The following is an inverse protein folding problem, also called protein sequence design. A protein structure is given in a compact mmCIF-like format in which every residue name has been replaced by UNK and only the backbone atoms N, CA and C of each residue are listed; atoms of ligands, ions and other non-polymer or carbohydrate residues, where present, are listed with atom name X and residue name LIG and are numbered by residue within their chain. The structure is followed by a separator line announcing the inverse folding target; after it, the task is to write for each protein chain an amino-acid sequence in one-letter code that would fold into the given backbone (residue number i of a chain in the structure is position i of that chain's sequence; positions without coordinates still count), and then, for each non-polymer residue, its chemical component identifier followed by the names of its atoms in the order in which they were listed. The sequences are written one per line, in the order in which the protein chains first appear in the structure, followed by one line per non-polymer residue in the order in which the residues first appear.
data_IF_329778467218
#
_entry.id   IF_329778467218
#
_cell.length_a   1.000
_cell.length_b   1.000
_cell.length_c   1.000
_cell.angle_alpha   90.00
_cell.angle_beta   90.00
_cell.angle_gamma   90.00
#
_symmetry.space_group_name_H-M   'P 1'
#
loop_
_entity.id
_entity.type
_entity.pdbx_description
1 polymer ?
#
# COMPACT_ATOMS: atom_id res chain seq x y z
N UNK A 1 -10.66 -13.33 3.73
CA UNK A 1 -11.83 -13.93 2.43
C UNK A 1 -10.98 -13.15 1.26
N UNK A 2 -10.75 -13.94 0.01
CA UNK A 2 -9.48 -13.38 -0.44
C UNK A 2 -10.26 -12.40 -1.97
N UNK A 3 -10.33 -11.36 -2.46
CA UNK A 3 -10.23 -10.88 -3.81
C UNK A 3 -10.56 -10.83 -4.72
N UNK A 4 -11.19 -12.22 -5.57
CA UNK A 4 -11.63 -12.77 -6.90
C UNK A 4 -12.92 -12.55 -7.22
N UNK A 5 -13.41 -12.61 -5.95
CA UNK A 5 -14.94 -12.10 -5.71
C UNK A 5 -15.93 -11.20 -6.78
N UNK A 6 -14.95 -10.26 -7.20
CA UNK A 6 -15.81 -8.66 -7.36
C UNK A 6 -15.34 -9.13 -9.10
N UNK A 7 -14.35 -9.04 -9.60
CA UNK A 7 -14.14 -8.94 -10.86
C UNK A 7 -15.02 -10.47 -11.86
N UNK A 8 -14.24 -11.82 -10.97
CA UNK A 8 -14.79 -13.07 -11.34
C UNK A 8 -16.75 -12.83 -11.38
N UNK A 9 -17.46 -12.19 -10.50
CA UNK A 9 -19.14 -11.61 -10.49
C UNK A 9 -19.03 -11.21 -11.48
N UNK A 10 -17.91 -10.23 -12.15
CA UNK A 10 -18.72 -9.50 -13.42
C UNK A 10 -18.43 -10.01 -14.31
N UNK A 11 -17.79 -11.12 -14.79
CA UNK A 11 -17.84 -11.82 -16.01
C UNK A 11 -17.66 -11.48 -17.49
N UNK A 12 -17.43 -10.07 -17.63
CA UNK A 12 -17.15 -9.63 -18.65
C UNK A 12 -16.74 -8.38 -18.53
N UNK A 13 -16.25 -7.09 -19.88
CA UNK A 13 -16.19 -5.75 -19.56
C UNK A 13 -17.27 -5.35 -19.15
N UNK A 14 -18.65 -5.62 -19.58
CA UNK A 14 -20.02 -4.86 -19.24
C UNK A 14 -20.07 -4.68 -18.06
N UNK A 15 -20.54 -6.28 -17.29
CA UNK A 15 -20.27 -6.48 -15.93
C UNK A 15 -19.00 -5.60 -14.97
N UNK A 16 -18.34 -5.63 -15.64
CA UNK A 16 -16.56 -4.97 -15.29
C UNK A 16 -17.45 -3.22 -14.73
N UNK A 17 -17.75 -3.05 -16.25
CA UNK A 17 -18.18 -1.01 -16.44
C UNK A 17 -19.52 -0.55 -15.33
N UNK A 18 -20.45 -1.91 -14.50
CA UNK A 18 -20.83 -1.21 -14.01
C UNK A 18 -20.43 -1.31 -12.27
N UNK A 19 -19.48 -1.79 -12.21
CA UNK A 19 -19.20 -1.82 -10.90
C UNK A 19 -18.18 -0.47 -10.97
N UNK A 20 -17.23 0.05 -11.99
CA UNK A 20 -16.79 1.48 -12.20
C UNK A 20 -17.27 2.11 -11.96
N UNK A 21 -18.76 2.19 -13.17
CA UNK A 21 -19.59 3.27 -12.28
C UNK A 21 -20.27 3.74 -10.98
N UNK A 22 -20.02 2.39 -10.26
CA UNK A 22 -20.58 2.50 -8.65
C UNK A 22 -19.04 3.31 -8.17
N UNK A 23 -18.31 2.86 -8.86
CA UNK A 23 -17.03 3.58 -7.67
C UNK A 23 -17.08 4.62 -8.31
N UNK A 24 -17.08 5.86 -9.46
CA UNK A 24 -16.99 6.68 -9.95
C UNK A 24 -18.33 7.68 -8.89
N UNK A 25 -19.38 7.22 -8.71
CA UNK A 25 -20.35 7.41 -8.26
C UNK A 25 -19.80 7.66 -6.94
N UNK A 26 -19.01 7.39 -6.43
CA UNK A 26 -18.62 7.56 -5.05
C UNK A 26 -17.50 8.18 -5.02
N UNK A 27 -17.24 8.82 -6.34
CA UNK A 27 -15.97 9.89 -6.34
C UNK A 27 -14.13 9.24 -6.06
N UNK A 28 -14.34 7.69 -6.27
CA UNK A 28 -13.41 6.90 -5.97
C UNK A 28 -12.36 7.22 -7.40
N UNK A 29 -10.84 7.53 -7.62
CA UNK A 29 -10.42 7.82 -7.99
C UNK A 29 -9.03 7.27 -8.52
N UNK A 30 -9.15 5.70 -7.73
CA UNK A 30 -8.08 5.08 -7.93
C UNK A 30 -8.72 3.89 -7.11
N UNK A 31 -8.18 2.98 -8.59
CA UNK A 31 -8.79 1.13 -8.13
C UNK A 31 -7.76 0.57 -8.05
N UNK A 32 -7.23 -0.23 -7.43
CA UNK A 32 -6.49 -1.76 -7.25
C UNK A 32 -7.27 -2.52 -7.20
N UNK A 33 -7.16 -2.83 -9.26
CA UNK A 33 -7.80 -4.21 -9.17
C UNK A 33 -6.69 -5.27 -8.99
N UNK A 34 -7.33 -6.36 -8.24
CA UNK A 34 -6.58 -7.68 -8.00
C UNK A 34 -6.23 -8.38 -9.36
N UNK A 35 -4.99 -8.14 -9.97
CA UNK A 35 -3.90 -8.61 -11.17
C UNK A 35 -3.55 -9.71 -10.97
N UNK A 36 -3.21 -10.10 -10.30
CA UNK A 36 -2.41 -11.29 -9.55
C UNK A 36 -2.93 -12.00 -8.34
N UNK A 37 -3.53 -13.40 -8.45
CA UNK A 37 -3.79 -13.99 -7.02
C UNK A 37 -3.59 -15.76 -7.23
N UNK A 38 -3.20 -16.05 -6.23
CA UNK A 38 -2.78 -17.91 -6.19
C UNK A 38 -2.04 -18.09 -7.69
N UNK A 39 -1.22 -17.27 -7.78
CA UNK A 39 -0.17 -17.29 -9.14
C UNK A 39 -0.93 -17.40 -10.44
N UNK A 40 -2.16 -17.20 -10.62
CA UNK A 40 -3.06 -16.44 -12.07
C UNK A 40 -3.49 -14.81 -12.21
N UNK A 41 -2.47 -14.84 -12.84
CA UNK A 41 -2.94 -13.79 -13.64
C UNK A 41 -4.25 -13.14 -14.01
N UNK A 42 -4.88 -12.20 -13.89
CA UNK A 42 -6.53 -11.70 -14.89
C UNK A 42 -6.12 -11.88 -16.49
N UNK A 43 -5.32 -12.27 -16.76
CA UNK A 43 -4.61 -11.40 -18.22
C UNK A 43 -4.00 -12.79 -19.15
N UNK A 44 -3.72 -12.50 -20.52
CA UNK A 44 -2.88 -13.65 -20.63
C UNK A 44 -1.89 -13.52 -20.85
N UNK A 45 -0.98 -13.95 -19.92
CA UNK A 45 0.33 -13.78 -19.44
C UNK A 45 1.44 -14.34 -20.07
N UNK A 46 2.55 -13.49 -20.57
CA UNK A 46 3.62 -14.51 -21.40
C UNK A 46 4.70 -14.76 -20.36
N UNK A 47 5.16 -14.36 -19.52
CA UNK A 47 5.38 -15.10 -17.68
C UNK A 47 5.18 -16.39 -17.07
N UNK A 48 3.87 -16.22 -16.05
CA UNK A 48 3.08 -17.32 -15.72
C UNK A 48 2.66 -17.96 -16.53
N UNK A 49 2.40 -19.64 -16.36
CA UNK A 49 2.41 -20.43 -17.37
C UNK A 49 0.81 -20.57 -17.33
N UNK A 50 0.01 -20.45 -16.74
CA UNK A 50 -1.54 -19.89 -16.96
C UNK A 50 -2.21 -18.81 -16.70
N UNK A 51 -3.43 -18.39 -17.10
CA UNK A 51 -4.45 -17.39 -16.94
C UNK A 51 -5.84 -17.90 -15.57
N UNK A 52 -5.98 -17.32 -14.85
CA UNK A 52 -7.11 -17.37 -14.24
C UNK A 52 -8.08 -18.48 -14.89
N UNK A 53 -8.34 -19.79 -14.83
CA UNK A 53 -9.69 -20.39 -15.46
C UNK A 53 -10.81 -19.71 -15.29
N UNK A 54 -11.21 -18.82 -14.57
CA UNK A 54 -12.72 -18.39 -14.20
C UNK A 54 -12.32 -17.42 -15.21
N UNK A 55 -11.53 -16.67 -16.09
CA UNK A 55 -11.68 -15.71 -16.85
C UNK A 55 -11.35 -15.45 -18.68
N UNK A 56 -11.60 -17.22 -18.70
CA UNK A 56 -10.77 -17.69 -19.71
C UNK A 56 -11.64 -17.07 -21.01
N UNK A 57 -9.85 -16.62 -22.27
CA UNK A 57 -10.26 -15.35 -23.06
C UNK A 57 -10.45 -14.32 -22.52
N UNK A 58 -10.89 -13.46 -21.77
CA UNK A 58 -10.83 -12.04 -21.27
C UNK A 58 -10.16 -11.86 -20.73
N UNK A 59 -9.29 -10.84 -21.10
CA UNK A 59 -8.13 -9.81 -20.69
C UNK A 59 -8.80 -8.96 -19.81
N UNK A 60 -9.09 -9.42 -18.78
CA UNK A 60 -9.68 -8.21 -17.44
C UNK A 60 -8.40 -7.42 -16.96
N UNK A 61 -7.64 -7.01 -17.06
CA UNK A 61 -6.76 -6.34 -16.84
C UNK A 61 -7.12 -4.75 -18.03
N UNK A 62 -6.94 -5.40 -19.13
CA UNK A 62 -7.07 -4.44 -20.28
C UNK A 62 -8.48 -3.87 -20.45
N UNK A 63 -9.11 -4.55 -20.10
CA UNK A 63 -10.54 -4.36 -19.52
C UNK A 63 -10.92 -2.61 -18.76
N UNK A 64 -10.08 -3.22 -17.26
CA UNK A 64 -9.97 -2.72 -16.31
C UNK A 64 -9.22 -1.44 -16.48
N UNK A 65 -8.10 -1.41 -16.91
CA UNK A 65 -7.29 -0.22 -17.52
C UNK A 65 -8.21 0.67 -18.27
N UNK A 66 -8.94 0.53 -19.41
CA UNK A 66 -9.85 1.16 -20.25
C UNK A 66 -10.82 1.89 -19.38
N UNK A 67 -11.78 1.08 -18.87
CA UNK A 67 -12.56 1.60 -17.95
C UNK A 67 -12.25 2.57 -16.99
N UNK A 68 -11.50 2.21 -15.90
CA UNK A 68 -10.97 2.89 -15.22
C UNK A 68 -10.50 4.74 -15.86
N UNK A 69 -9.36 4.41 -17.17
CA UNK A 69 -9.48 5.88 -17.62
C UNK A 69 -10.49 6.84 -18.28
N UNK A 70 -11.54 5.77 -18.95
CA UNK A 70 -12.87 6.35 -19.68
C UNK A 70 -13.48 7.77 -18.28
N UNK A 71 -12.96 7.20 -17.10
CA UNK A 71 -13.88 8.03 -16.39
C UNK A 71 -13.41 8.53 -14.95
N UNK A 72 -12.07 8.82 -15.41
CA UNK A 72 -10.78 9.60 -14.96
C UNK A 72 -9.87 8.69 -13.74
N UNK A 73 -10.25 8.06 -13.55
CA UNK A 73 -9.69 6.97 -12.71
C UNK A 73 -8.30 6.68 -12.94
N UNK A 74 -7.18 6.29 -11.62
CA UNK A 74 -6.00 5.35 -12.32
C UNK A 74 -6.64 4.04 -11.97
N UNK A 75 -5.79 3.07 -12.92
CA UNK A 75 -5.99 2.08 -12.37
C UNK A 75 -4.49 1.32 -11.59
N UNK A 76 -4.38 0.95 -10.92
CA UNK A 76 -3.41 -0.03 -10.18
C UNK A 76 -2.99 -1.37 -9.80
N UNK A 77 -2.02 -1.89 -10.81
CA UNK A 77 -2.33 -3.82 -10.93
C UNK A 77 -2.07 -4.02 -9.61
N UNK A 78 -3.32 -4.84 -8.53
CA UNK A 78 -2.71 -5.37 -7.51
C UNK A 78 -2.13 -6.77 -7.67
N UNK A 79 -1.45 -7.10 -6.95
CA UNK A 79 -0.47 -7.89 -7.20
C UNK A 79 -0.13 -9.20 -5.79
N UNK A 80 -0.43 -10.16 -5.68
CA UNK A 80 -0.01 -11.14 -4.74
C UNK A 80 1.53 -11.46 -4.91
N UNK A 81 2.42 -11.01 -4.13
CA UNK A 81 3.66 -11.30 -4.47
C UNK A 81 4.34 -12.07 -3.75
N UNK A 82 4.70 -12.93 -2.52
CA UNK A 82 4.82 -14.50 -2.23
C UNK A 82 3.66 -14.94 -1.63
N UNK A 83 2.16 -14.83 -1.34
CA UNK A 83 1.43 -15.86 -1.37
C UNK A 83 1.01 -16.44 -2.69
N UNK A 84 1.32 -18.07 -3.07
CA UNK A 84 1.40 -18.20 -4.40
C UNK A 84 -0.06 -19.35 -4.73
N UNK A 85 -0.30 -19.56 -3.34
CA UNK A 85 -1.43 -20.44 -3.84
C UNK A 85 -2.53 -20.69 -2.67
N UNK A 86 -3.96 -20.74 -2.84
CA UNK A 86 -4.78 -20.23 -1.37
C UNK A 86 -5.68 -21.59 -1.40
N UNK A 87 -6.29 -22.24 -0.80
CA UNK A 87 -7.13 -23.79 -0.70
C UNK A 87 -8.66 -23.36 -1.16
N UNK A 88 -8.72 -22.16 -0.97
CA UNK A 88 -10.29 -21.57 -1.25
C UNK A 88 -10.24 -21.54 -2.58
N UNK A 89 -9.07 -20.58 -3.24
CA UNK A 89 -8.95 -20.73 -4.72
C UNK A 89 -9.47 -21.79 -5.50
N UNK A 90 -8.63 -23.04 -4.55
CA UNK A 90 -8.69 -24.23 -5.20
C UNK A 90 -9.86 -24.85 -5.13
N UNK A 91 -10.83 -25.09 -3.97
CA UNK A 91 -12.08 -25.03 -4.08
C UNK A 91 -12.84 -24.47 -5.44
N UNK A 92 -13.18 -23.10 -5.19
CA UNK A 92 -13.67 -22.27 -6.79
C UNK A 92 -13.08 -23.31 -7.92
N UNK A 93 -11.98 -23.37 -7.99
CA UNK A 93 -11.69 -23.58 -9.38
C UNK A 93 -11.88 -25.56 -9.43
N UNK A 94 -12.92 -26.15 -8.41
CA UNK A 94 -12.41 -27.28 -8.39
C UNK A 94 -11.64 -28.19 -8.76
N UNK A 95 -10.35 -27.68 -8.06
CA UNK A 95 -9.35 -28.16 -7.89
C UNK A 95 -8.50 -29.35 -6.91
N UNK A 96 -7.63 -29.81 -6.51
CA UNK A 96 -7.80 -30.59 -5.53
C UNK A 96 -7.21 -29.48 -4.40
N UNK A 97 -7.58 -29.82 -2.77
CA UNK A 97 -7.41 -28.72 -2.01
C UNK A 97 -5.66 -28.70 -1.76
N UNK A 98 -4.84 -29.31 -2.21
CA UNK A 98 -3.39 -28.45 -1.61
C UNK A 98 -2.75 -29.01 -3.15
N UNK A 99 -3.45 -28.67 -3.97
CA UNK A 99 -3.10 -27.98 -4.71
C UNK A 99 -2.03 -26.68 -5.09
N UNK A 100 -0.48 -26.79 -5.56
CA UNK A 100 0.42 -25.55 -4.88
C UNK A 100 0.18 -24.20 -6.37
N UNK A 101 -0.65 -24.48 -6.90
CA UNK A 101 -1.24 -23.81 -7.79
C UNK A 101 -0.57 -23.75 -9.33
N UNK A 102 -0.47 -23.04 -10.26
CA UNK A 102 0.11 -23.37 -11.64
C UNK A 102 2.14 -23.31 -11.36
N UNK A 103 2.16 -22.29 -10.80
CA UNK A 103 3.72 -22.04 -11.05
C UNK A 103 4.15 -22.97 -9.75
N UNK A 104 4.05 -23.00 -8.26
CA UNK A 104 4.36 -24.36 -7.85
C UNK A 104 4.44 -25.31 -8.08
N UNK A 105 3.12 -25.87 -8.97
CA UNK A 105 3.19 -27.15 -9.62
C UNK A 105 4.54 -27.88 -10.44
N UNK A 106 4.83 -26.34 -11.46
CA UNK A 106 6.29 -26.54 -12.39
C UNK A 106 7.67 -26.76 -11.70
N UNK A 107 7.22 -25.53 -10.33
CA UNK A 107 8.76 -25.32 -9.35
C UNK A 107 8.74 -25.33 -8.19
N UNK A 108 8.52 -26.91 -7.50
CA UNK A 108 7.96 -27.27 -6.24
C UNK A 108 9.38 -26.53 -5.70
N UNK A 109 10.10 -26.58 -5.69
CA UNK A 109 11.26 -26.28 -4.96
C UNK A 109 11.18 -25.22 -4.58
N UNK A 110 10.31 -24.02 -5.62
CA UNK A 110 10.37 -22.42 -5.45
C UNK A 110 9.64 -22.79 -3.82
N UNK A 111 8.51 -23.31 -3.58
CA UNK A 111 7.98 -22.98 -1.96
C UNK A 111 8.67 -23.00 -0.90
N UNK A 112 8.13 -21.64 -0.17
CA UNK A 112 8.78 -22.29 1.49
C UNK A 112 7.64 -23.54 1.63
N UNK A 113 8.94 -23.10 3.29
CA UNK A 113 7.59 -24.50 3.87
C UNK A 113 8.07 -24.14 5.75
N UNK A 114 7.20 -24.79 6.48
CA UNK A 114 7.33 -24.77 7.57
C UNK A 114 8.83 -25.50 7.94
N UNK A 115 8.99 -26.16 9.30
CA UNK A 115 10.25 -27.13 9.48
C UNK A 115 10.20 -28.58 9.54
N UNK A 116 9.27 -28.66 8.48
CA UNK A 116 8.10 -30.02 7.90
C UNK A 116 8.46 -30.56 6.74
N UNK A 117 8.51 -29.11 6.03
CA UNK A 117 8.36 -28.85 4.66
C UNK A 117 7.05 -29.01 4.45
N UNK A 118 6.17 -28.82 5.24
CA UNK A 118 4.74 -28.21 5.01
C UNK A 118 4.44 -26.82 3.75
N UNK A 119 4.47 -26.62 2.77
CA UNK A 119 4.44 -25.15 2.13
C UNK A 119 2.66 -24.71 2.61
N UNK A 120 1.76 -25.06 2.82
CA UNK A 120 0.52 -24.72 3.13
C UNK A 120 0.73 -24.52 4.95
N UNK A 121 0.25 -22.73 4.63
CA UNK A 121 0.63 -22.17 6.10
C UNK A 121 -0.44 -22.42 6.33
N UNK A 122 -0.88 -23.39 7.87
CA UNK A 122 -1.86 -23.82 8.67
C UNK A 122 -3.59 -23.29 9.14
N UNK A 123 -3.11 -21.94 9.23
CA UNK A 123 -4.22 -20.98 9.71
C UNK A 123 -4.53 -20.39 8.05
N UNK A 124 -3.90 -19.62 7.53
CA UNK A 124 -4.11 -18.75 6.08
C UNK A 124 -4.61 -19.79 5.39
N UNK A 125 -4.18 -21.21 5.49
CA UNK A 125 -4.41 -21.62 3.91
C UNK A 125 -3.76 -21.45 2.83
N UNK A 126 -2.55 -21.15 3.06
CA UNK A 126 -2.05 -20.50 1.57
C UNK A 126 -0.63 -21.41 1.68
N UNK A 127 -0.08 -21.69 0.61
CA UNK A 127 1.21 -21.86 -0.22
C UNK A 127 2.05 -20.48 -0.40
N UNK A 128 3.16 -20.28 0.15
CA UNK A 128 3.99 -19.37 -0.17
C UNK A 128 5.12 -19.59 -1.15
N UNK A 129 5.87 -18.81 -2.39
CA UNK A 129 7.07 -18.87 -2.83
C UNK A 129 7.82 -18.50 -1.87
N UNK A 130 9.74 -18.69 -1.73
CA UNK A 130 10.50 -18.35 -0.74
C UNK A 130 11.10 -17.32 -1.04
N UNK A 131 10.75 -16.02 -0.33
CA UNK A 131 11.34 -14.89 -0.88
C UNK A 131 13.46 -14.99 -0.94
N UNK A 132 14.02 -15.61 -0.53
CA UNK A 132 15.17 -16.06 -0.60
C UNK A 132 15.75 -16.96 -1.50
N UNK A 133 14.80 -17.09 -2.66
CA UNK A 133 15.06 -17.50 -3.77
C UNK A 133 15.13 -17.28 -4.85
N UNK A 134 16.40 -16.70 -5.58
CA UNK A 134 16.86 -16.01 -6.29
C UNK A 134 15.65 -15.96 -7.65
N UNK A 135 15.60 -17.40 -8.07
CA UNK A 135 14.66 -17.62 -9.33
C UNK A 135 12.99 -16.80 -9.12
N UNK A 136 12.80 -17.35 -7.75
CA UNK A 136 11.83 -16.64 -7.67
C UNK A 136 11.21 -15.35 -7.68
N UNK A 137 12.04 -14.68 -7.38
CA UNK A 137 12.70 -13.26 -7.29
C UNK A 137 12.82 -12.19 -8.72
N UNK A 138 13.07 -13.11 -9.73
CA UNK A 138 13.35 -12.89 -11.33
C UNK A 138 12.39 -13.05 -12.01
N UNK A 139 11.62 -14.11 -11.81
CA UNK A 139 10.17 -14.31 -12.05
C UNK A 139 8.91 -13.26 -11.61
N UNK A 140 9.16 -13.04 -10.39
CA UNK A 140 7.80 -12.00 -9.79
C UNK A 140 8.55 -10.90 -10.41
N UNK A 141 9.70 -10.32 -10.93
CA UNK A 141 10.17 -9.46 -11.31
C UNK A 141 9.84 -9.13 -12.59
N UNK A 142 9.78 -9.99 -13.71
CA UNK A 142 9.40 -10.19 -14.97
C UNK A 142 8.08 -10.03 -15.54
N UNK A 143 7.27 -10.89 -14.42
CA UNK A 143 5.54 -10.71 -14.08
C UNK A 143 5.31 -8.89 -14.02
N UNK A 144 5.63 -8.42 -13.06
CA UNK A 144 5.83 -6.93 -12.83
C UNK A 144 6.05 -6.22 -13.75
N UNK A 145 7.14 -6.53 -13.98
CA UNK A 145 7.59 -5.71 -15.71
C UNK A 145 6.61 -6.15 -17.01
N UNK A 146 6.56 -7.65 -17.06
CA UNK A 146 5.40 -7.37 -17.73
C UNK A 146 4.49 -6.67 -18.15
N UNK A 147 3.25 -6.48 -16.74
CA UNK A 147 2.28 -5.86 -16.31
C UNK A 147 2.82 -4.88 -17.04
N UNK A 148 3.70 -3.87 -16.30
CA UNK A 148 3.93 -2.08 -16.43
C UNK A 148 3.92 -2.30 -17.88
N UNK A 149 4.54 -3.16 -18.63
CA UNK A 149 5.04 -2.51 -20.04
C UNK A 149 4.09 -2.75 -21.13
N UNK A 150 3.20 -3.77 -20.47
CA UNK A 150 1.94 -4.01 -21.75
C UNK A 150 0.91 -3.18 -21.41
N UNK A 151 0.50 -3.19 -20.30
CA UNK A 151 -0.72 -2.26 -19.64
C UNK A 151 -0.30 -1.11 -19.66
N UNK A 152 -1.36 -0.03 -20.17
CA UNK A 152 -1.18 1.45 -19.29
C UNK A 152 -1.71 1.76 -17.95
N UNK A 153 -1.29 0.68 -16.77
CA UNK A 153 -1.20 0.79 -15.55
C UNK A 153 -0.73 1.66 -15.13
N UNK A 154 -1.10 2.70 -14.31
CA UNK A 154 -1.20 3.88 -13.35
C UNK A 154 -0.07 3.90 -12.82
N UNK A 155 -0.48 2.34 -11.90
CA UNK A 155 0.68 1.74 -10.44
C UNK A 155 0.69 0.48 -10.27
N UNK A 156 1.35 0.09 -9.34
CA UNK A 156 1.22 -1.34 -8.88
C UNK A 156 1.40 -1.49 -7.15
N UNK A 157 0.78 -2.27 -7.15
CA UNK A 157 0.19 -2.26 -5.56
C UNK A 157 0.84 -3.60 -5.45
N UNK A 158 2.10 -4.08 -4.15
CA UNK A 158 2.48 -5.11 -3.51
C UNK A 158 1.60 -5.65 -2.79
N UNK A 159 0.68 -6.85 -2.57
CA UNK A 159 0.52 -7.22 -1.36
C UNK A 159 1.16 -8.73 -1.76
N UNK A 160 0.65 -9.39 -0.11
CA UNK A 160 1.67 -10.55 0.67
C UNK A 160 3.03 -10.13 0.48
N UNK A 161 3.63 -9.00 0.18
CA UNK A 161 4.79 -8.77 0.18
C UNK A 161 5.55 -8.87 1.79
N UNK A 162 5.64 -10.16 2.10
CA UNK A 162 5.92 -10.95 3.53
C UNK A 162 5.99 -11.92 3.63
N UNK A 163 6.85 -13.20 4.73
CA UNK A 163 6.20 -14.31 4.61
C UNK A 163 4.64 -14.54 5.57
N UNK A 164 4.76 -15.66 5.72
CA UNK A 164 3.41 -16.36 6.38
C UNK A 164 3.38 -15.89 7.34
N UNK A 165 2.49 -15.42 8.57
CA UNK A 165 2.47 -15.00 9.88
C UNK A 165 3.10 -16.19 10.70
N UNK A 166 3.80 -16.35 11.36
CA UNK A 166 4.39 -16.76 12.28
C UNK A 166 4.38 -16.88 14.15
N UNK A 167 3.65 -17.60 14.03
CA UNK A 167 3.66 -18.02 15.42
C UNK A 167 4.23 -18.26 16.83
N UNK A 168 5.43 -17.59 16.67
CA UNK A 168 6.97 -18.53 17.81
C UNK A 168 6.33 -19.38 18.90
N UNK A 169 5.36 -18.77 19.62
CA UNK A 169 4.78 -19.58 20.89
C UNK A 169 4.67 -21.33 20.52
N UNK A 170 3.88 -21.01 19.81
CA UNK A 170 3.37 -22.60 19.16
C UNK A 170 3.97 -23.00 17.77
N UNK A 171 5.63 -22.77 17.74
CA UNK A 171 6.05 -23.24 16.78
C UNK A 171 5.94 -23.33 15.63
N UNK A 172 5.13 -22.52 15.15
CA UNK A 172 3.89 -22.57 13.95
C UNK A 172 5.08 -21.25 12.63
N UNK A 173 6.60 -22.19 12.68
CA UNK A 173 7.27 -20.99 11.88
C UNK A 173 7.08 -21.36 10.57
N UNK A 174 7.83 -20.08 9.66
CA UNK A 174 8.00 -20.24 7.79
C UNK A 174 8.85 -20.07 7.84
N UNK A 175 9.62 -20.38 6.49
CA UNK A 175 10.88 -19.99 6.14
C UNK A 175 11.65 -20.92 5.62
N UNK A 176 11.91 -22.34 5.49
CA UNK A 176 12.57 -23.07 6.02
C UNK A 176 13.14 -23.51 4.39
N UNK A 177 12.01 -23.42 3.46
CA UNK A 177 12.46 -23.67 2.12
C UNK A 177 14.46 -23.82 2.06
N UNK A 178 14.64 -24.58 0.92
CA UNK A 178 16.09 -25.16 0.49
C UNK A 178 16.60 -24.10 0.02
N UNK A 179 16.48 -23.15 -0.55
CA UNK A 179 17.13 -22.34 -1.50
C UNK A 179 17.09 -20.95 -0.17
N UNK A 180 16.59 -20.64 0.79
CA UNK A 180 16.70 -19.42 1.73
C UNK A 180 17.54 -20.43 3.00
N UNK A 181 17.63 -21.84 3.17
CA UNK A 181 18.90 -22.37 4.43
C UNK A 181 19.86 -22.31 3.88
N UNK A 182 20.25 -22.55 2.13
CA UNK A 182 21.62 -22.66 1.30
C UNK A 182 21.86 -20.93 1.23
N UNK A 183 21.02 -19.91 0.70
CA UNK A 183 21.27 -18.69 0.65
C UNK A 183 22.07 -18.40 2.44
N UNK A 184 21.14 -18.56 3.50
CA UNK A 184 21.25 -18.30 4.71
C UNK A 184 23.07 -19.18 5.06
N UNK A 185 23.11 -19.88 4.63
CA UNK A 185 24.81 -20.27 5.16
C UNK A 185 25.56 -19.94 4.27
N UNK A 186 25.33 -19.54 2.98
CA UNK A 186 26.43 -18.62 2.15
C UNK A 186 26.65 -17.61 2.39
N UNK A 187 25.76 -16.79 3.02
CA UNK A 187 25.98 -15.51 3.98
C UNK A 187 26.53 -15.42 5.24
N UNK A 188 26.88 -16.82 5.57
CA UNK A 188 27.74 -17.19 6.82
C UNK A 188 26.68 -17.31 8.15
N UNK A 189 25.46 -17.88 7.60
CA UNK A 189 24.54 -18.22 8.77
C UNK A 189 25.20 -19.30 9.49
N UNK A 190 24.91 -19.46 10.70
CA UNK A 190 25.51 -20.82 11.34
C UNK A 190 24.91 -21.06 12.47
N UNK A 191 24.28 -22.03 13.04
CA UNK A 191 23.86 -23.13 12.34
C UNK A 191 22.74 -23.26 11.46
N UNK A 192 22.32 -24.62 10.78
CA UNK A 192 20.74 -24.33 9.92
C UNK A 192 20.20 -23.95 10.50
N UNK A 193 19.57 -23.13 9.78
CA UNK A 193 18.01 -22.66 10.50
C UNK A 193 16.77 -23.90 10.82
N UNK A 194 16.74 -24.81 10.38
CA UNK A 194 15.72 -26.02 11.40
C UNK A 194 16.26 -26.23 12.13
N UNK A 195 17.54 -26.13 12.83
CA UNK A 195 17.63 -26.72 14.60
C UNK A 195 17.83 -25.66 15.13
N UNK A 196 17.26 -24.29 15.18
CA UNK A 196 17.57 -23.35 15.59
C UNK A 196 16.71 -23.09 16.92
N UNK A 197 16.51 -22.94 17.69
CA UNK A 197 15.75 -22.42 19.26
C UNK A 197 15.44 -21.45 18.97
N UNK A 198 14.28 -21.05 19.09
CA UNK A 198 13.11 -19.88 18.87
C UNK A 198 14.01 -19.07 20.12
N UNK A 199 14.42 -17.82 19.86
CA UNK A 199 14.38 -16.73 20.59
C UNK A 199 16.05 -16.23 20.91
N UNK A 200 16.69 -17.38 20.36
CA UNK A 200 18.15 -17.69 20.62
C UNK A 200 19.04 -16.34 19.73
N UNK A 201 20.20 -16.10 19.94
CA UNK A 201 20.88 -15.11 19.10
C UNK A 201 21.38 -15.73 17.56
N UNK A 202 20.83 -17.00 17.12
CA UNK A 202 21.15 -17.60 16.33
C UNK A 202 19.64 -17.47 15.16
N UNK A 203 18.82 -17.63 16.07
CA UNK A 203 17.52 -17.68 15.38
C UNK A 203 16.94 -15.52 15.07
N UNK A 204 17.43 -14.90 15.78
CA UNK A 204 17.44 -13.25 15.62
C UNK A 204 18.32 -13.04 14.64
N UNK A 205 19.55 -13.72 13.98
CA UNK A 205 20.13 -13.58 12.76
C UNK A 205 19.91 -14.13 11.49
N UNK A 206 18.57 -15.32 11.62
CA UNK A 206 17.56 -16.07 10.64
C UNK A 206 16.77 -14.97 10.55
N UNK A 207 15.95 -14.55 11.45
CA UNK A 207 15.01 -13.36 10.98
C UNK A 207 15.30 -12.52 10.62
N UNK A 208 16.49 -11.46 10.82
CA UNK A 208 17.18 -11.01 9.74
C UNK A 208 18.00 -11.42 8.59
N UNK A 209 17.91 -12.09 8.55
CA UNK A 209 18.11 -12.64 7.25
C UNK A 209 16.62 -12.63 6.41
N UNK A 210 15.80 -13.73 7.24
CA UNK A 210 14.71 -13.28 6.10
C UNK A 210 13.77 -12.18 5.95
N UNK A 211 13.67 -10.96 6.74
CA UNK A 211 13.59 -9.81 6.34
C UNK A 211 13.87 -9.02 4.95
N UNK A 212 15.76 -9.34 5.16
CA UNK A 212 16.69 -8.77 4.23
C UNK A 212 16.57 -9.06 2.91
N UNK A 213 15.56 -10.59 2.81
CA UNK A 213 15.15 -11.41 1.85
C UNK A 213 13.88 -10.48 1.06
N UNK A 214 13.14 -10.26 2.20
CA UNK A 214 11.64 -9.75 1.76
C UNK A 214 12.89 -7.67 1.91
N UNK A 215 13.03 -7.05 1.73
CA UNK A 215 13.63 -5.79 1.42
C UNK A 215 14.23 -5.89 0.11
N UNK A 216 15.10 -7.18 -0.09
CA UNK A 216 16.15 -7.14 -1.46
C UNK A 216 14.89 -7.04 -2.20
N UNK A 217 13.72 -7.84 -2.48
CA UNK A 217 13.14 -7.83 -3.11
C UNK A 217 12.44 -6.79 -3.41
N UNK A 218 11.90 -5.75 -2.83
CA UNK A 218 11.17 -4.40 -2.75
C UNK A 218 12.46 -3.59 -3.75
N UNK A 219 12.95 -3.76 -3.29
CA UNK A 219 14.47 -2.78 -3.78
C UNK A 219 14.19 -3.40 -5.06
N UNK A 220 14.65 -4.40 -5.48
CA UNK A 220 14.83 -5.22 -6.56
C UNK A 220 13.62 -5.07 -7.89
N UNK A 221 12.48 -5.35 -7.00
CA UNK A 221 11.02 -4.89 -8.09
C UNK A 221 10.87 -3.44 -8.44
N UNK A 222 11.46 -2.47 -7.15
CA UNK A 222 11.17 -1.03 -7.59
C UNK A 222 12.14 -0.63 -8.40
N UNK A 223 13.37 -0.79 -8.45
CA UNK A 223 14.44 -0.59 -9.33
C UNK A 223 13.87 -0.90 -10.93
N UNK A 224 13.64 -2.07 -11.27
CA UNK A 224 13.06 -2.28 -12.32
C UNK A 224 12.18 -2.18 -12.99
N UNK A 225 11.26 -1.33 -12.02
CA UNK A 225 10.01 -1.05 -12.49
C UNK A 225 9.96 0.32 -13.03
N UNK A 226 10.71 1.29 -12.04
CA UNK A 226 11.17 2.64 -12.52
C UNK A 226 12.10 2.62 -13.52
N UNK A 227 12.65 1.90 -13.78
CA UNK A 227 13.91 1.84 -15.10
C UNK A 227 12.92 1.66 -16.32
N UNK A 228 11.88 1.03 -16.63
CA UNK A 228 10.93 0.98 -17.62
C UNK A 228 10.26 1.95 -17.71
N UNK A 229 9.19 1.95 -16.31
CA UNK A 229 8.06 3.14 -15.99
C UNK A 229 8.64 3.97 -15.25
N UNK A 230 9.45 5.14 -14.98
CA UNK A 230 9.37 6.09 -14.29
C UNK A 230 8.71 6.80 -13.24
N UNK A 231 7.31 7.09 -14.11
CA UNK A 231 6.36 7.41 -14.16
C UNK A 231 5.36 6.53 -13.21
N UNK A 232 5.37 5.33 -12.75
CA UNK A 232 4.69 4.40 -12.26
C UNK A 232 4.60 5.03 -10.94
N UNK A 233 3.44 4.37 -10.01
CA UNK A 233 3.06 4.96 -9.38
C UNK A 233 3.32 3.27 -8.10
N UNK A 234 4.46 3.55 -7.35
CA UNK A 234 4.75 2.15 -6.20
C UNK A 234 3.93 1.71 -5.27
N UNK A 235 3.23 1.15 -4.96
CA UNK A 235 2.42 1.36 -3.33
C UNK A 235 2.53 -0.03 -2.99
N UNK A 236 2.37 -0.72 -1.42
CA UNK A 236 2.25 -1.89 -0.83
C UNK A 236 0.92 -2.13 0.32
N UNK A 237 0.44 -3.06 0.41
CA UNK A 237 -0.16 -3.31 1.17
C UNK A 237 0.38 -3.58 2.68
N UNK A 238 0.66 -3.37 3.92
CA UNK A 238 1.01 -3.57 4.77
C UNK A 238 0.12 -3.43 6.43
N UNK A 239 0.73 -3.94 7.03
CA UNK A 239 0.35 -4.51 8.31
C UNK A 239 0.51 -3.19 9.11
N UNK A 240 -0.45 -2.62 9.40
CA UNK A 240 -0.58 -1.59 10.53
C UNK A 240 0.00 -1.84 12.13
N UNK A 241 0.18 -2.82 12.43
CA UNK A 241 0.78 -3.43 13.81
C UNK A 241 1.96 -2.78 14.00
N UNK A 242 2.57 -2.44 15.30
CA UNK A 242 4.10 -2.19 15.58
C UNK A 242 5.19 -2.93 15.03
N UNK A 243 6.19 -2.12 14.77
CA UNK A 243 7.39 -2.83 14.11
C UNK A 243 7.81 -4.55 14.26
N UNK A 244 8.04 -3.93 15.64
CA UNK A 244 8.78 -5.49 16.07
C UNK A 244 8.19 -6.62 15.97
N UNK A 245 6.55 -6.50 15.97
CA UNK A 245 5.65 -7.56 15.51
C UNK A 245 5.48 -8.03 14.50
N UNK A 246 5.61 -7.13 13.35
CA UNK A 246 6.08 -7.10 12.17
C UNK A 246 7.14 -7.97 11.40
N UNK A 247 8.23 -7.68 12.55
CA UNK A 247 10.00 -8.18 12.41
C UNK A 247 9.67 -9.45 12.60
N UNK A 248 8.73 -10.09 13.66
CA UNK A 248 8.60 -11.14 13.98
C UNK A 248 7.82 -11.96 13.70
N UNK A 249 6.93 -11.83 13.21
CA UNK A 249 5.26 -12.53 12.96
C UNK A 249 5.49 -12.86 11.55
N UNK A 250 5.99 -11.91 10.40
CA UNK A 250 5.80 -11.36 8.95
C UNK A 250 6.57 -11.49 8.24
N UNK A 251 8.08 -10.48 9.11
CA UNK A 251 9.25 -10.13 7.88
C UNK A 251 8.97 -8.80 7.12
N UNK A 252 7.65 -8.19 7.50
CA UNK A 252 7.48 -6.63 6.62
C UNK A 252 7.99 -5.05 7.51
N UNK A 253 9.59 -4.78 6.99
CA UNK A 253 10.22 -3.72 7.31
C UNK A 253 9.71 -2.89 6.64
N UNK A 254 8.46 -2.03 6.55
CA UNK A 254 8.07 -1.30 5.79
C UNK A 254 8.94 0.59 5.78
N UNK A 255 8.98 0.49 7.15
CA UNK A 255 9.84 1.26 7.39
C UNK A 255 11.38 1.34 6.80
N UNK A 256 12.00 0.62 6.69
CA UNK A 256 13.28 0.33 5.58
C UNK A 256 12.66 1.29 4.25
N UNK A 257 11.62 0.68 3.72
CA UNK A 257 11.16 0.86 2.63
C UNK A 257 10.96 2.36 2.16
N UNK A 258 10.04 2.55 2.94
CA UNK A 258 10.26 4.61 3.24
C UNK A 258 11.42 5.19 3.40
N UNK A 259 12.22 4.73 4.11
CA UNK A 259 13.91 5.43 4.44
C UNK A 259 14.32 5.16 3.09
N UNK A 260 14.51 4.19 2.25
CA UNK A 260 15.02 3.80 0.67
C UNK A 260 14.06 4.60 0.09
N UNK A 261 13.08 5.14 0.00
CA UNK A 261 12.59 5.78 -0.76
C UNK A 261 11.81 4.87 -1.67
N UNK A 262 11.63 3.39 -1.65
CA UNK A 262 11.55 2.44 -2.43
C UNK A 262 9.73 2.84 -2.85
N UNK A 263 9.33 3.33 -2.25
CA UNK A 263 7.59 3.27 -2.33
C UNK A 263 6.82 4.88 -2.57
N UNK A 264 6.03 4.82 -3.56
CA UNK A 264 4.64 6.40 -3.11
C UNK A 264 4.09 6.12 -2.27
N UNK A 265 3.60 4.88 -1.89
CA UNK A 265 2.43 5.47 -1.32
C UNK A 265 2.46 3.86 -0.67
N UNK A 266 2.04 4.32 0.58
CA UNK A 266 2.19 3.11 1.90
C UNK A 266 0.36 2.87 2.07
N UNK A 267 -0.13 1.69 1.96
CA UNK A 267 -1.34 1.29 2.27
C UNK A 267 -1.73 0.86 3.05
N UNK A 268 -1.59 0.39 4.11
CA UNK A 268 -1.86 0.19 5.22
C UNK A 268 -3.46 -0.69 5.69
N UNK A 269 -3.50 -1.82 6.07
CA UNK A 269 -4.71 -2.56 6.03
C UNK A 269 -5.57 -2.31 7.70
N UNK A 270 -5.52 -1.27 8.00
CA UNK A 270 -6.31 -0.99 9.22
C UNK A 270 -7.63 -1.27 9.39
N UNK A 271 -7.80 -2.89 9.04
CA UNK A 271 -9.04 -3.10 9.25
C UNK A 271 -9.98 -3.76 10.32
N UNK A 272 -10.81 -2.86 10.49
CA UNK A 272 -11.62 -3.38 12.03
C UNK A 272 -12.85 -3.21 11.72
N UNK A 273 -13.97 -3.86 12.89
CA UNK A 273 -15.04 -3.57 12.92
C UNK A 273 -15.49 -3.00 13.27
N UNK A 274 -14.95 -2.23 14.21
CA UNK A 274 -15.86 -0.67 14.70
C UNK A 274 -14.45 0.67 15.07
N UNK A 275 -14.74 1.60 14.82
CA UNK A 275 -14.30 3.09 14.58
C UNK A 275 -12.99 2.95 16.09
N UNK A 276 -13.56 2.91 17.11
CA UNK A 276 -12.61 2.49 18.27
C UNK A 276 -10.85 1.53 17.71
N UNK A 277 -11.41 0.52 17.46
CA UNK A 277 -10.64 -0.11 16.72
C UNK A 277 -9.74 0.65 15.83
N UNK A 278 -10.09 0.85 14.53
CA UNK A 278 -9.53 1.75 13.92
C UNK A 278 -8.49 3.10 14.52
N UNK A 279 -9.09 3.72 15.32
CA UNK A 279 -8.33 4.76 15.66
C UNK A 279 -7.27 3.77 16.84
N UNK A 280 -7.15 2.79 17.00
CA UNK A 280 -6.12 2.12 17.77
C UNK A 280 -4.64 1.51 16.71
N UNK A 281 -5.88 0.88 16.10
CA UNK A 281 -4.78 0.63 14.68
C UNK A 281 -4.39 1.59 14.06
N UNK A 282 -4.30 2.87 13.73
CA UNK A 282 -3.87 4.28 13.36
C UNK A 282 -3.11 5.01 14.09
N UNK A 283 -3.40 4.67 15.57
CA UNK A 283 -2.61 5.65 16.60
C UNK A 283 -1.55 4.70 16.53
N UNK A 284 -1.11 3.56 16.66
CA UNK A 284 -0.08 2.58 16.65
C UNK A 284 0.93 2.55 15.22
N UNK A 285 0.22 3.20 14.02
CA UNK A 285 0.63 2.93 12.93
C UNK A 285 1.41 4.35 12.91
N UNK A 286 0.93 6.03 13.03
CA UNK A 286 1.07 7.34 13.69
C UNK A 286 2.31 7.13 13.91
N UNK A 287 2.12 6.48 15.16
CA UNK A 287 3.22 6.65 16.04
C UNK A 287 4.75 5.94 15.72
N UNK A 288 4.86 4.85 14.26
CA UNK A 288 6.24 4.71 14.01
C UNK A 288 6.31 5.21 12.68
N UNK A 289 5.20 5.46 11.94
CA UNK A 289 4.99 6.52 10.52
C UNK A 289 6.36 6.99 10.35
N UNK A 290 7.43 7.05 9.96
CA UNK A 290 8.45 7.98 9.34
C UNK A 290 8.15 9.32 8.36
N UNK A 291 8.10 10.35 8.71
CA UNK A 291 7.97 11.53 8.23
C UNK A 291 8.65 12.09 7.19
N UNK A 292 8.62 11.33 6.08
CA UNK A 292 9.43 11.20 4.96
C UNK A 292 8.78 11.28 3.60
N UNK A 293 9.17 10.99 2.23
CA UNK A 293 8.61 11.45 1.46
C UNK A 293 7.79 10.31 0.49
N UNK A 294 7.16 9.30 1.58
CA UNK A 294 6.19 8.44 1.40
C UNK A 294 5.19 8.66 1.71
N UNK A 295 3.75 8.76 0.88
CA UNK A 295 2.33 8.82 1.21
C UNK A 295 1.61 8.01 1.96
N UNK A 296 0.38 8.25 2.68
CA UNK A 296 -0.20 7.09 3.68
C UNK A 296 -1.31 7.21 3.37
N UNK A 297 -2.60 6.07 3.10
CA UNK A 297 -3.22 5.84 2.61
C UNK A 297 -3.83 4.60 3.49
N UNK A 298 -4.15 4.77 4.66
CA UNK A 298 -4.94 3.70 5.43
C UNK A 298 -6.21 3.13 4.44
N UNK A 299 -6.74 1.81 5.16
CA UNK A 299 -7.57 1.50 4.59
C UNK A 299 -8.80 0.66 5.52
N UNK A 300 -10.18 0.93 5.06
CA UNK A 300 -11.29 0.46 5.43
C UNK A 300 -11.83 -0.60 5.38
N UNK A 301 -12.18 -1.60 5.82
CA UNK A 301 -12.97 -3.66 5.95
C UNK A 301 -14.12 -3.00 5.63
N UNK A 302 -14.66 -3.03 4.27
CA UNK A 302 -16.34 -3.04 4.26
C UNK A 302 -16.78 -4.77 4.40
N UNK A 303 -15.85 -5.84 4.62
CA UNK A 303 -16.50 -7.22 4.81
C UNK A 303 -16.86 -7.24 6.23
N UNK A 304 -18.31 -7.70 6.62
CA UNK A 304 -18.64 -7.56 7.79
C UNK A 304 -18.48 -6.84 8.75
N UNK A 305 -19.28 -4.88 7.82
CA UNK A 305 -19.44 -4.11 8.85
C UNK A 305 -20.21 -2.94 7.73
N UNK A 306 -21.29 -2.58 8.87
CA UNK A 306 -22.19 -1.98 8.32
C UNK A 306 -22.02 -0.01 7.70
N UNK A 307 -22.39 0.15 6.54
CA UNK A 307 -22.37 0.96 6.05
C UNK A 307 -22.04 2.17 6.63
N UNK A 308 -22.79 2.96 8.02
CA UNK A 308 -22.87 4.03 8.71
C UNK A 308 -21.49 3.68 9.66
N UNK A 309 -20.61 2.86 9.83
CA UNK A 309 -19.64 1.87 10.57
C UNK A 309 -18.39 2.68 9.42
N UNK A 310 -18.60 2.26 7.90
CA UNK A 310 -17.53 2.64 6.97
C UNK A 310 -17.80 4.03 7.34
N UNK A 311 -18.96 4.89 7.10
CA UNK A 311 -18.79 6.33 7.18
C UNK A 311 -18.36 6.71 7.86
N UNK A 312 -18.20 6.34 9.58
CA UNK A 312 -17.62 7.05 10.70
C UNK A 312 -16.38 6.83 10.36
N UNK A 313 -15.66 5.53 9.99
CA UNK A 313 -14.36 4.98 10.27
C UNK A 313 -13.39 5.99 8.74
N UNK A 314 -14.17 6.13 7.94
CA UNK A 314 -13.73 7.41 6.83
C UNK A 314 -13.92 8.64 7.56
N UNK A 315 -14.91 9.16 7.96
CA UNK A 315 -14.71 10.49 8.64
C UNK A 315 -13.50 10.97 9.46
N UNK A 316 -13.36 9.47 10.43
CA UNK A 316 -12.12 9.34 11.52
C UNK A 316 -10.86 9.57 10.37
N UNK A 317 -10.69 8.60 9.68
CA UNK A 317 -9.40 8.91 8.56
C UNK A 317 -9.48 10.17 7.77
N UNK A 318 -9.90 11.12 7.63
CA UNK A 318 -10.30 12.26 7.09
C UNK A 318 -9.26 13.04 7.84
N UNK A 319 -9.33 12.97 9.74
CA UNK A 319 -8.69 14.10 10.60
C UNK A 319 -7.18 13.41 10.64
N UNK A 320 -7.23 12.45 10.50
CA UNK A 320 -5.79 11.95 10.57
C UNK A 320 -4.79 12.66 8.81
N UNK A 321 -3.23 12.42 9.41
CA UNK A 321 -2.21 13.19 8.99
C UNK A 321 -2.21 12.15 7.15
N UNK A 322 -3.29 11.98 6.56
CA UNK A 322 -3.44 10.75 5.47
C UNK A 322 -3.80 11.87 4.29
N UNK A 323 -3.30 11.16 3.39
CA UNK A 323 -3.50 11.55 2.04
C UNK A 323 -4.73 11.49 1.46
N UNK A 324 -5.63 10.40 1.89
CA UNK A 324 -7.22 10.07 1.97
C UNK A 324 -7.04 8.63 2.31
N UNK A 325 -8.56 8.04 1.74
CA UNK A 325 -8.89 6.66 2.38
C UNK A 325 -8.90 5.62 1.20
N UNK A 326 -8.83 4.35 1.54
CA UNK A 326 -9.06 3.31 0.78
C UNK A 326 -10.02 2.44 1.22
N UNK A 327 -10.51 1.53 0.50
CA UNK A 327 -11.44 0.19 0.82
C UNK A 327 -11.42 -0.88 0.55
N UNK A 328 -11.74 -1.70 1.27
CA UNK A 328 -11.55 -3.11 0.85
C UNK A 328 -12.70 -4.27 1.40
N UNK A 329 -13.51 -5.15 0.79
CA UNK A 329 -13.39 -4.98 -0.70
C UNK A 329 -14.60 -4.50 -1.47
N UNK A 330 -13.99 -4.22 -2.82
CA UNK A 330 -15.42 -3.95 -3.41
C UNK A 330 -16.54 -4.48 -3.96
N UNK A 331 -16.42 -6.04 -3.13
CA UNK A 331 -17.37 -7.23 -3.14
C UNK A 331 -18.47 -6.68 -2.33
N UNK A 332 -17.89 -5.70 -1.35
CA UNK A 332 -19.19 -5.65 -0.21
C UNK A 332 -19.86 -4.41 -0.26
N UNK A 333 -19.41 -3.54 -1.56
CA UNK A 333 -20.43 -2.21 -1.83
C UNK A 333 -22.06 -2.35 -2.15
N UNK A 334 -22.70 -1.30 -1.29
CA UNK A 334 -24.02 -1.64 -1.11
C UNK A 334 -24.65 -0.21 -2.10
N UNK A 335 -25.75 -0.34 -2.15
CA UNK A 335 -26.09 1.12 -2.66
C UNK A 335 -25.95 2.49 -1.66
N UNK A 336 -26.05 1.70 -0.20
CA UNK A 336 -26.49 2.84 0.98
C UNK A 336 -25.14 3.71 0.82
N UNK A 337 -24.00 2.69 1.14
CA UNK A 337 -22.43 3.17 1.49
C UNK A 337 -22.19 3.84 -0.24
N UNK A 338 -22.51 3.32 -1.50
CA UNK A 338 -22.66 4.46 -2.58
C UNK A 338 -22.64 5.71 -2.72
N UNK A 339 -24.47 5.61 -2.32
CA UNK A 339 -25.08 7.16 -1.75
C UNK A 339 -24.44 7.92 -0.72
N UNK A 340 -24.21 7.10 -0.03
CA UNK A 340 -23.69 8.05 1.48
C UNK A 340 -21.95 8.23 1.00
N UNK A 341 -20.85 7.77 -0.26
CA UNK A 341 -19.71 8.12 0.14
C UNK A 341 -19.36 9.33 -1.33
N UNK A 342 -20.50 9.38 -1.85
CA UNK A 342 -20.70 10.85 -3.15
C UNK A 342 -20.01 11.94 -2.56
N UNK A 343 -18.24 11.86 -3.57
CA UNK A 343 -18.01 13.06 -3.49
C UNK A 343 -17.80 13.12 -4.59
N UNK A 344 -16.71 14.96 -5.41
CA UNK A 344 -16.01 15.22 -6.15
C UNK A 344 -15.04 15.21 -6.07
N UNK A 345 -14.84 13.94 -7.42
CA UNK A 345 -13.44 13.51 -7.60
C UNK A 345 -12.27 14.35 -7.13
N UNK A 346 -11.38 14.47 -6.60
CA UNK A 346 -10.32 14.78 -6.05
C UNK A 346 -9.34 14.89 -6.53
N UNK A 347 -8.20 16.17 -6.60
CA UNK A 347 -6.57 15.54 -6.91
C UNK A 347 -5.87 14.47 -6.54
N UNK A 348 -5.02 13.24 -7.28
CA UNK A 348 -4.47 12.80 -7.01
C UNK A 348 -3.08 13.18 -6.39
N UNK A 349 -2.83 13.30 -4.70
CA UNK A 349 -1.73 13.74 -4.20
C UNK A 349 -0.38 13.73 -4.64
N UNK A 350 -0.30 12.11 -4.94
CA UNK A 350 0.82 11.79 -5.53
C UNK A 350 1.09 11.61 -6.90
N UNK A 351 0.22 12.41 -7.72
CA UNK A 351 0.46 13.18 -9.24
C UNK A 351 0.61 14.63 -9.01
N UNK A 352 0.12 15.17 -8.15
CA UNK A 352 0.09 16.85 -8.25
C UNK A 352 0.57 16.91 -6.46
N UNK A 353 1.23 16.91 -5.65
CA UNK A 353 1.53 16.97 -4.90
C UNK A 353 1.27 18.64 -4.58
N UNK A 354 2.29 19.17 -5.48
CA UNK A 354 1.99 21.02 -5.38
C UNK A 354 0.31 21.88 -5.45
N UNK A 355 -0.28 21.03 -5.90
CA UNK A 355 -1.67 21.33 -6.32
C UNK A 355 -2.57 20.68 -5.49
N UNK A 356 -1.82 19.90 -4.43
CA UNK A 356 -2.83 19.70 -3.46
C UNK A 356 -2.57 19.96 -2.22
N UNK A 357 -1.40 20.25 -1.91
CA UNK A 357 -0.59 21.44 -0.83
C UNK A 357 -1.64 22.63 -1.00
N UNK A 358 -1.65 23.37 -1.94
CA UNK A 358 -2.41 24.94 -2.31
C UNK A 358 -3.92 24.69 -2.06
N UNK A 359 -4.83 23.27 -2.40
CA UNK A 359 -6.03 23.27 -2.02
C UNK A 359 -6.25 23.08 -0.82
N UNK A 360 -5.56 22.40 0.20
CA UNK A 360 -5.59 22.14 1.36
C UNK A 360 -5.22 22.87 2.20
N UNK A 361 -3.96 23.93 2.09
CA UNK A 361 -3.60 25.03 2.62
C UNK A 361 -5.00 25.90 2.56
N UNK A 362 -5.10 26.42 1.49
CA UNK A 362 -6.41 27.10 1.24
C UNK A 362 -7.64 27.60 2.10
N UNK A 363 -7.93 25.72 2.47
CA UNK A 363 -9.07 25.52 3.25
C UNK A 363 -8.73 25.37 4.74
N UNK A 364 -7.51 25.29 5.39
CA UNK A 364 -7.32 25.28 6.32
C UNK A 364 -7.53 27.21 6.54
N UNK A 365 -6.78 27.61 5.61
CA UNK A 365 -6.82 29.32 6.10
C UNK A 365 -8.01 29.74 6.12
N UNK A 366 -9.20 29.44 5.19
CA UNK A 366 -10.96 29.36 5.46
C UNK A 366 -11.00 29.28 6.78
N UNK A 367 -10.78 28.48 7.83
CA UNK A 367 -11.63 28.18 8.56
C UNK A 367 -10.46 28.93 9.67
N UNK A 368 -9.17 29.15 9.52
CA UNK A 368 -8.54 30.06 10.51
C UNK A 368 -9.16 31.36 10.33
N UNK A 369 -9.17 31.63 9.75
CA UNK A 369 -9.92 33.13 9.27
C UNK A 369 -12.00 33.31 10.05
N UNK A 370 -11.93 32.18 10.28
CA UNK A 370 -13.27 32.15 11.02
C UNK A 370 -13.60 32.27 12.47
N UNK A 371 -11.95 31.51 12.83
CA UNK A 371 -12.03 31.35 14.47
C UNK A 371 -11.04 32.16 15.17
N UNK A 372 -9.62 33.16 14.03
CA UNK A 372 -8.64 34.03 14.54
C UNK A 372 -9.20 35.88 14.07
N UNK A 373 -9.53 36.57 15.23
CA UNK A 373 -9.66 37.52 14.78
C UNK A 373 -8.15 38.53 13.95
N UNK A 374 -7.16 38.29 14.72
CA UNK A 374 -6.03 38.82 14.36
C UNK A 374 -4.81 37.76 13.45
N UNK A 375 -4.86 37.84 12.33
CA UNK A 375 -4.02 36.69 11.50
C UNK A 375 -2.27 37.05 11.26
N UNK A 376 -1.60 37.41 12.22
CA UNK A 376 -0.22 37.73 12.32
C UNK A 376 0.65 36.75 11.53
N UNK A 377 0.59 35.60 10.73
CA UNK A 377 0.80 34.53 10.27
C UNK A 377 0.89 34.90 8.87
N UNK A 378 -0.07 35.68 8.15
CA UNK A 378 -0.97 36.19 6.98
C UNK A 378 0.30 36.32 6.06
N UNK A 379 1.13 37.06 6.47
CA UNK A 379 1.95 37.38 5.48
C UNK A 379 2.97 36.29 5.30
N UNK A 380 3.44 35.46 6.45
CA UNK A 380 4.35 34.25 6.05
C UNK A 380 3.47 33.36 5.38
N UNK A 381 2.15 32.95 5.38
CA UNK A 381 1.27 32.59 4.94
C UNK A 381 1.03 32.76 2.92
N UNK A 382 1.33 33.95 2.93
CA UNK A 382 1.24 34.70 1.44
C UNK A 382 2.60 34.38 0.63
N UNK A 383 3.71 34.43 1.26
CA UNK A 383 5.23 34.07 1.22
C UNK A 383 5.13 32.85 0.67
N UNK A 384 4.68 31.75 1.78
CA UNK A 384 4.32 30.22 1.43
C UNK A 384 3.93 29.99 0.19
N UNK A 385 2.90 30.56 -0.39
CA UNK A 385 1.58 30.37 -1.23
C UNK A 385 2.10 31.11 -2.66
N UNK A 386 3.10 32.01 -2.63
CA UNK A 386 3.74 32.39 -3.82
C UNK A 386 4.90 31.73 -3.75
N UNK A 387 5.50 31.37 -3.23
CA UNK A 387 6.78 30.04 -3.37
C UNK A 387 5.86 28.80 -4.24
N UNK A 388 5.02 28.42 -3.37
CA UNK A 388 4.34 27.49 -4.07
C UNK A 388 3.96 27.56 -5.27
N UNK A 389 3.17 28.72 -5.56
CA UNK A 389 2.58 28.84 -6.71
C UNK A 389 4.00 29.23 -8.11
N UNK A 390 5.40 29.73 -7.21
CA UNK A 390 6.61 29.80 -8.73
C UNK A 390 6.90 28.13 -8.72
N UNK A 391 6.53 27.43 -7.75
CA UNK A 391 6.80 26.21 -7.80
C UNK A 391 5.83 25.39 -8.72
N UNK A 392 4.76 25.79 -8.41
CA UNK A 392 3.63 24.55 -9.18
C UNK A 392 3.76 25.06 -10.88
N UNK A 393 4.05 26.59 -10.85
CA UNK A 393 4.12 26.65 -12.61
C UNK A 393 5.73 26.32 -13.13
N UNK A 394 6.66 25.93 -12.45
CA UNK A 394 8.12 25.94 -12.79
C UNK A 394 8.26 24.82 -11.72
N UNK A 395 7.77 23.34 -11.95
CA UNK A 395 8.81 22.34 -10.46
C UNK A 395 10.14 22.30 -11.17
N UNK A 396 10.95 22.34 -9.84
CA UNK A 396 12.38 22.46 -10.24
C UNK A 396 13.05 22.42 -8.69
N UNK A 397 14.10 21.77 -8.17
CA UNK A 397 15.02 21.43 -6.78
C UNK A 397 14.65 22.76 -6.26
N UNK A 398 15.35 23.85 -7.09
CA UNK A 398 15.43 25.41 -6.18
C UNK A 398 14.17 25.60 -5.75
N UNK A 399 13.19 25.58 -6.66
CA UNK A 399 11.43 26.48 -6.29
C UNK A 399 10.90 25.63 -5.16
N UNK A 400 11.40 24.51 -5.13
CA UNK A 400 10.45 23.48 -3.72
C UNK A 400 11.44 23.29 -2.59
N UNK A 401 12.69 24.06 -2.70
CA UNK A 401 13.46 24.19 -1.59
C UNK A 401 12.91 25.51 -0.91
N UNK A 402 12.88 26.40 -1.58
CA UNK A 402 12.18 27.72 -1.26
C UNK A 402 10.85 27.84 -0.59
N UNK A 403 9.83 26.89 -1.30
CA UNK A 403 8.58 26.97 -0.99
C UNK A 403 8.81 26.12 0.45
N UNK A 404 9.55 24.66 0.81
CA UNK A 404 9.85 24.12 1.83
C UNK A 404 10.47 25.17 3.12
N UNK A 405 11.16 26.27 2.44
CA UNK A 405 11.61 27.21 3.80
C UNK A 405 10.97 28.26 3.95
N UNK A 406 9.58 28.63 3.17
CA UNK A 406 8.79 29.74 3.31
C UNK A 406 7.62 28.59 4.61
N UNK A 407 7.40 27.73 3.90
CA UNK A 407 6.60 26.42 5.02
C UNK A 407 7.10 26.52 6.45
N UNK A 408 8.63 26.21 6.67
CA UNK A 408 9.28 26.21 7.51
C UNK A 408 8.79 27.73 8.34
N UNK A 409 8.89 28.88 7.80
CA UNK A 409 8.88 30.37 8.15
C UNK A 409 7.39 30.38 8.43
N UNK A 410 6.54 30.12 7.57
CA UNK A 410 5.51 30.05 8.27
C UNK A 410 5.19 28.93 9.39
N UNK A 411 4.97 27.80 10.08
CA UNK A 411 4.55 27.23 11.03
C UNK A 411 5.46 27.86 12.09
N UNK A 412 6.76 28.24 12.11
CA UNK A 412 7.31 29.04 13.26
C UNK A 412 6.73 30.16 13.89
N UNK A 413 6.12 30.91 12.81
CA UNK A 413 5.44 31.81 13.30
C UNK A 413 3.40 31.15 13.83
N UNK A 414 3.18 30.09 12.90
CA UNK A 414 1.86 30.23 13.37
C UNK A 414 1.46 29.15 14.70
N UNK A 415 2.96 27.69 14.91
CA UNK A 415 2.49 27.52 15.73
C UNK A 415 2.16 27.52 17.32
N UNK A 416 2.63 28.90 18.09
CA UNK A 416 2.21 29.63 18.61
C UNK A 416 1.07 30.01 18.76
N UNK A 417 0.22 30.03 17.84
CA UNK A 417 -0.96 30.45 18.17
C UNK A 417 -2.05 28.99 17.93
N UNK A 418 -1.52 28.50 17.49
CA UNK A 418 -2.37 27.02 17.31
C UNK A 418 -2.14 26.29 18.66
N UNK A 419 -0.97 26.36 19.84
CA UNK A 419 -1.00 26.14 21.04
C UNK A 419 -1.93 26.65 21.88
N UNK A 420 -2.08 27.96 22.07
CA UNK A 420 -2.95 28.61 22.80
C UNK A 420 -4.42 28.51 22.89
N UNK A 421 -4.43 28.15 20.77
CA UNK A 421 -5.81 27.96 20.55
C UNK A 421 -6.22 26.54 21.41
N UNK A 422 -4.94 25.82 21.31
CA UNK A 422 -5.21 24.42 21.42
C UNK A 422 -5.72 23.67 23.37
N UNK A 423 -5.42 25.29 24.37
CA UNK A 423 -5.44 24.92 25.37
C UNK A 423 -7.23 24.94 25.92
N UNK A 424 -7.70 25.39 24.63
CA UNK A 424 -9.59 25.72 24.85
C UNK A 424 -9.98 24.70 23.91
N UNK A 425 -9.33 24.61 22.38
CA UNK A 425 -10.23 23.18 21.76
C UNK A 425 -9.40 22.42 21.01
N UNK A 426 -8.73 21.55 22.35
CA UNK A 426 -7.58 20.66 21.82
C UNK A 426 -7.26 19.40 20.48
N UNK A 427 -8.92 18.75 20.29
CA UNK A 427 -9.16 18.02 19.19
C UNK A 427 -9.21 19.46 18.31
N UNK A 428 -10.10 20.07 17.98
CA UNK A 428 -9.67 20.91 16.64
C UNK A 428 -8.08 21.43 16.27
N UNK A 429 -7.30 22.21 17.45
CA UNK A 429 -5.99 21.97 17.08
C UNK A 429 -5.37 21.37 16.69
N UNK A 430 -5.28 19.84 17.31
CA UNK A 430 -5.07 18.36 16.58
C UNK A 430 -5.19 18.15 15.09
N UNK A 431 -6.35 18.30 14.99
CA UNK A 431 -6.91 17.77 13.65
C UNK A 431 -6.24 19.13 12.56
N UNK A 432 -6.28 20.32 13.15
CA UNK A 432 -5.18 21.02 12.54
C UNK A 432 -4.02 21.10 12.14
N UNK A 433 -3.27 20.25 13.32
CA UNK A 433 -1.74 19.90 13.26
C UNK A 433 -1.68 18.91 12.50
N UNK A 434 -2.50 17.93 12.60
CA UNK A 434 -2.44 16.73 11.31
C UNK A 434 -2.93 16.99 9.89
N UNK A 435 -3.67 18.39 9.97
CA UNK A 435 -3.84 18.63 8.08
C UNK A 435 -2.41 19.38 7.65
N UNK A 436 -1.80 20.48 8.62
CA UNK A 436 -0.37 20.53 8.86
C UNK A 436 1.03 19.81 7.84
N UNK A 437 0.76 18.98 9.12
CA UNK A 437 1.74 17.47 8.33
C UNK A 437 1.49 16.76 7.50
N UNK A 438 0.03 17.09 6.62
CA UNK A 438 -0.03 16.24 5.65
C UNK A 438 0.80 16.95 4.50
N UNK A 439 1.04 18.54 4.67
CA UNK A 439 1.51 19.54 3.70
C UNK A 439 2.75 19.42 3.72
N UNK A 440 3.61 19.13 5.18
CA UNK A 440 5.24 18.72 5.50
C UNK A 440 5.31 17.34 4.26
N UNK A 441 4.41 16.62 4.74
CA UNK A 441 4.67 15.10 3.81
C UNK A 441 4.75 15.19 2.48
N UNK A 442 3.69 16.12 1.63
CA UNK A 442 3.38 16.02 0.53
C UNK A 442 4.98 17.28 -0.33
N UNK A 443 4.83 18.14 0.87
CA UNK A 443 6.42 19.45 0.46
C UNK A 443 7.48 17.98 0.13
N UNK A 444 7.49 17.33 0.42
CA UNK A 444 9.00 15.84 1.42
C UNK A 444 8.54 15.11 -0.09
N UNK A 445 7.21 14.51 -0.32
CA UNK A 445 6.93 13.42 -1.33
C UNK A 445 7.69 14.33 -2.75
N UNK A 446 6.71 15.92 -3.09
CA UNK A 446 7.45 16.59 -4.09
C UNK A 446 8.71 16.43 -4.50
N UNK A 447 9.21 17.13 -3.45
CA UNK A 447 10.99 17.51 -3.51
C UNK A 447 11.42 15.81 -4.40
N UNK A 448 11.02 14.81 -3.47
CA UNK A 448 11.71 13.63 -4.46
C UNK A 448 11.14 13.63 -5.56
N UNK A 449 9.86 13.59 -6.22
CA UNK A 449 9.45 13.63 -7.52
C UNK A 449 9.82 14.77 -8.49
N UNK A 450 10.12 15.34 -7.89
CA UNK A 450 10.76 16.72 -8.97
C UNK A 450 12.27 16.93 -8.67
N UNK A 451 13.15 16.18 -7.85
CA UNK A 451 14.63 16.44 -7.67
C UNK A 451 15.17 14.79 -7.64
N UNK A 452 14.62 13.78 -9.18
CA UNK A 452 15.10 12.92 -9.16
C UNK A 452 16.56 12.71 -8.50
N UNK A 453 17.16 12.18 -7.73
CA UNK A 453 18.66 11.58 -7.78
C UNK A 453 19.03 11.39 -8.89
N UNK A 454 20.39 11.75 -9.28
CA UNK A 454 21.28 11.55 -10.39
C UNK A 454 21.65 9.97 -10.34
#
# INVERSE_FOLDING_TARGET
MGGSGAIANAKNEAGLANLFDSLATMGINVVFLETVNASYPIFPSEVAPVQNPLLEGWDALASGVKLAHERGMELHAWTWIFAAANQRHNELMGQPQYYLGPVLTEHPDWATGDRRGDPFHARSRKAFFDPANPEVQNYLVELLTEIATKYDVDGIQFDYIRYPFQETSRNEVYGFGDAAREQFRLSGGYPDPITLEIGDRHWRKWQDFQVAQVDQFVKKATMSLRQVRPDLTLSAAVFPMPRDRRIEQIQQNWEAWIEAEYLDVLVPMTYAEDTVTLEGLTTDLLATFPSKSTLLVPSIRLLDIDSGIALDQRQHLRQLPTIGAAFFAASNLNPQLVTGLQTETSLLPHREPLAAIASRFETLQREWAITFTDQPWQNAAHRFEDRLTTAQNQPNPKAILLAQSQWEEFRLTFNPHLEIYAKQHPYQAQVWQYRLTVIEHLLSYGDRRYSPLP
#
